data_IF_160192958310
#
_entry.id   IF_160192958310
#
_cell.length_a   1.000
_cell.length_b   1.000
_cell.length_c   1.000
_cell.angle_alpha   90.00
_cell.angle_beta   90.00
_cell.angle_gamma   90.00
#
_symmetry.space_group_name_H-M   'P 1'
#
loop_
_entity.id
_entity.type
_entity.pdbx_description
1 polymer ?
#
# COMPACT_ATOMS: atom_id res chain seq x y z
N UNK A 1 21.38 -21.61 -19.21
CA UNK A 1 19.98 -22.61 -18.49
C UNK A 1 20.10 -23.50 -17.33
N UNK A 2 19.09 -23.08 -16.93
CA UNK A 2 19.00 -23.80 -15.54
C UNK A 2 17.49 -24.62 -15.68
N UNK A 3 17.93 -26.20 -15.34
CA UNK A 3 17.05 -27.07 -15.49
C UNK A 3 15.55 -26.51 -14.48
N UNK A 4 14.52 -26.58 -15.12
CA UNK A 4 12.97 -26.65 -15.05
C UNK A 4 12.97 -28.02 -14.18
N UNK A 5 12.80 -27.97 -12.89
CA UNK A 5 11.77 -28.99 -12.16
C UNK A 5 10.35 -29.31 -12.68
N UNK A 6 10.69 -30.30 -13.84
CA UNK A 6 8.86 -30.73 -14.15
C UNK A 6 8.21 -30.87 -12.99
N UNK A 7 7.19 -29.85 -13.04
CA UNK A 7 6.18 -30.49 -11.86
C UNK A 7 5.67 -31.43 -11.53
N UNK A 8 6.51 -32.71 -10.50
CA UNK A 8 5.88 -33.65 -10.67
C UNK A 8 4.65 -34.49 -10.06
N UNK A 9 3.66 -34.54 -10.20
CA UNK A 9 2.02 -34.37 -9.59
C UNK A 9 1.96 -35.42 -8.74
N UNK A 10 3.13 -36.04 -8.27
CA UNK A 10 3.11 -37.18 -7.38
C UNK A 10 4.05 -36.58 -5.81
N UNK A 11 4.81 -36.05 -6.15
CA UNK A 11 5.19 -35.07 -4.97
C UNK A 11 4.58 -33.96 -4.27
N UNK A 12 3.50 -32.79 -4.79
CA UNK A 12 3.00 -32.05 -4.35
C UNK A 12 1.40 -31.78 -4.63
N UNK A 13 0.68 -31.56 -3.56
CA UNK A 13 -0.75 -31.39 -3.67
C UNK A 13 -0.89 -30.07 -3.57
N UNK A 14 -2.40 -29.71 -3.68
CA UNK A 14 -3.20 -28.42 -3.48
C UNK A 14 -2.98 -28.00 -2.18
N UNK A 15 -2.49 -27.34 -1.37
CA UNK A 15 -2.66 -26.63 -0.23
C UNK A 15 -3.92 -25.72 0.23
N UNK A 16 -4.28 -24.97 -0.99
CA UNK A 16 -5.41 -23.89 -0.93
C UNK A 16 -4.79 -23.13 -2.16
N UNK A 17 -5.92 -22.11 -1.92
CA UNK A 17 -5.85 -21.05 -2.99
C UNK A 17 -6.54 -20.17 -2.13
N UNK A 18 -5.85 -18.44 -2.62
CA UNK A 18 -6.17 -17.46 -2.23
C UNK A 18 -7.49 -16.71 -3.49
N UNK A 19 -7.97 -16.67 -2.87
CA UNK A 19 -9.50 -16.07 -4.04
C UNK A 19 -9.49 -14.65 -3.89
N UNK A 20 -10.01 -13.84 -4.58
CA UNK A 20 -10.35 -12.65 -4.16
C UNK A 20 -11.91 -12.59 -4.04
N UNK A 21 -11.88 -13.03 -2.57
CA UNK A 21 -13.69 -13.13 -2.22
C UNK A 21 -13.55 -11.15 -2.18
N UNK A 22 -15.16 -11.23 -1.71
CA UNK A 22 -15.40 -10.07 -1.71
C UNK A 22 -15.21 -9.18 -0.85
N UNK A 23 -14.60 -9.74 0.57
CA UNK A 23 -14.06 -9.38 1.40
C UNK A 23 -12.54 -8.81 1.39
N UNK A 24 -12.18 -9.67 0.59
CA UNK A 24 -10.95 -9.56 0.61
C UNK A 24 -10.79 -8.27 -0.36
N UNK A 25 -11.38 -8.03 -1.72
CA UNK A 25 -11.61 -6.78 -2.40
C UNK A 25 -11.98 -5.85 -1.89
N UNK A 26 -12.67 -5.67 -0.85
CA UNK A 26 -13.40 -4.92 0.04
C UNK A 26 -11.78 -4.03 0.52
N UNK A 27 -11.43 -4.93 1.39
CA UNK A 27 -9.88 -5.01 2.41
C UNK A 27 -8.60 -4.20 1.39
N UNK A 28 -8.67 -4.80 0.35
CA UNK A 28 -7.19 -4.50 -0.97
C UNK A 28 -8.09 -2.98 -1.42
N UNK A 29 -9.26 -2.37 -1.41
CA UNK A 29 -9.68 -1.54 -1.93
C UNK A 29 -9.34 -0.43 -1.22
N UNK A 30 -9.62 -0.62 0.47
CA UNK A 30 -9.36 0.51 1.73
C UNK A 30 -8.05 0.27 1.78
N UNK A 31 -7.29 -0.19 1.73
CA UNK A 31 -5.52 -0.37 1.92
C UNK A 31 -5.11 0.16 0.74
N UNK A 32 -5.37 0.51 -0.90
CA UNK A 32 -4.94 0.85 -1.68
C UNK A 32 -5.61 2.52 -1.79
N UNK A 33 -6.91 2.74 -1.02
CA UNK A 33 -6.66 4.38 -0.97
C UNK A 33 -6.08 4.98 -0.18
N UNK A 34 -5.71 4.30 1.33
CA UNK A 34 -4.93 3.91 2.67
C UNK A 34 -3.41 4.84 2.26
N UNK A 35 -2.90 3.39 1.10
CA UNK A 35 -1.76 3.60 0.27
C UNK A 35 -1.69 4.88 -0.42
N UNK A 36 -2.79 5.39 -1.26
CA UNK A 36 -2.76 6.63 -1.90
C UNK A 36 -2.17 8.20 -1.45
N UNK A 37 -2.64 7.87 0.00
CA UNK A 37 -2.43 9.07 0.61
C UNK A 37 -1.59 9.30 1.44
N UNK A 38 -1.00 7.92 1.96
CA UNK A 38 0.65 7.52 2.82
C UNK A 38 1.66 7.67 1.51
N UNK A 39 1.36 6.97 0.17
CA UNK A 39 2.64 7.14 -0.37
C UNK A 39 2.36 9.05 -1.29
N UNK A 40 1.29 9.58 -1.22
CA UNK A 40 1.16 10.68 -1.73
C UNK A 40 2.25 11.99 -0.20
N UNK A 41 1.54 11.70 0.34
CA UNK A 41 2.72 12.45 1.63
C UNK A 41 3.91 12.26 1.73
N UNK A 42 4.13 10.51 1.56
CA UNK A 42 5.84 10.45 1.55
C UNK A 42 6.43 10.76 0.38
N UNK A 43 5.71 10.74 -1.08
CA UNK A 43 6.20 11.60 -2.16
C UNK A 43 5.95 13.00 -2.00
N UNK A 44 5.36 13.80 -1.16
CA UNK A 44 5.28 15.01 -1.42
C UNK A 44 6.50 16.20 0.00
N UNK A 45 7.16 14.94 1.01
CA UNK A 45 7.88 14.79 2.28
C UNK A 45 9.07 14.88 0.97
N UNK A 46 9.60 13.70 0.29
CA UNK A 46 10.93 13.69 -0.31
C UNK A 46 10.35 14.52 -1.37
N UNK A 47 10.08 14.93 -2.21
CA UNK A 47 9.80 16.43 -3.44
C UNK A 47 10.29 17.72 -2.50
N UNK A 48 9.99 17.74 -1.25
CA UNK A 48 10.07 18.75 -0.33
C UNK A 48 11.40 18.96 -0.61
N UNK A 49 12.13 17.75 0.53
CA UNK A 49 13.56 17.38 0.77
C UNK A 49 14.16 17.74 -0.72
N UNK A 50 13.98 17.21 -1.91
CA UNK A 50 15.05 17.57 -2.89
C UNK A 50 15.00 18.24 -4.11
N UNK A 51 13.54 18.93 -3.99
CA UNK A 51 13.30 20.06 -4.73
C UNK A 51 13.21 21.46 -4.32
N UNK A 52 12.75 21.37 -2.84
CA UNK A 52 13.33 22.72 -2.22
C UNK A 52 11.11 23.55 -2.38
N UNK A 53 10.42 22.77 -2.76
CA UNK A 53 9.08 23.49 -2.92
C UNK A 53 7.97 21.92 -2.70
N UNK A 54 6.49 22.74 -2.55
CA UNK A 54 5.74 22.02 -1.94
C UNK A 54 4.16 21.70 -2.91
N UNK A 55 4.49 22.85 -3.70
CA UNK A 55 3.38 23.30 -4.77
C UNK A 55 3.58 22.38 -5.56
N UNK A 56 2.48 22.08 -6.03
CA UNK A 56 2.30 21.15 -7.52
C UNK A 56 0.87 22.04 -8.92
N UNK A 57 1.68 21.84 -9.67
CA UNK A 57 0.62 23.04 -10.38
C UNK A 57 0.16 22.49 -11.44
N UNK A 58 -1.06 22.08 -11.33
CA UNK A 58 -1.91 21.32 -12.07
C UNK A 58 -3.19 21.98 -12.71
N UNK A 59 -3.10 22.43 -14.25
CA UNK A 59 -3.97 23.21 -14.51
C UNK A 59 -5.50 22.38 -15.42
N UNK A 60 -6.43 22.52 -16.11
CA UNK A 60 -6.85 21.93 -16.92
C UNK A 60 -6.38 21.59 -18.13
N UNK A 61 -5.26 22.43 -18.76
CA UNK A 61 -4.46 22.03 -19.75
C UNK A 61 -3.11 21.35 -19.69
N UNK A 62 -3.30 20.56 -18.06
CA UNK A 62 -2.84 18.94 -17.72
C UNK A 62 -3.55 17.86 -17.62
N UNK A 63 -4.69 18.03 -18.14
CA UNK A 63 -5.60 17.04 -17.92
C UNK A 63 -5.11 15.47 -18.44
N UNK A 64 -4.62 16.44 -19.68
CA UNK A 64 -4.62 14.64 -21.03
C UNK A 64 -2.90 14.47 -20.44
N UNK A 65 -1.91 14.72 -20.14
CA UNK A 65 -0.72 14.51 -19.54
C UNK A 65 -1.13 13.45 -18.32
N UNK A 66 -1.35 13.96 -17.44
CA UNK A 66 -2.05 13.29 -16.37
C UNK A 66 -2.45 12.45 -16.49
N UNK A 67 -3.25 12.07 -17.19
CA UNK A 67 -4.38 10.71 -17.62
C UNK A 67 -3.09 9.80 -18.01
N UNK A 68 -2.48 9.82 -19.26
CA UNK A 68 -1.40 9.44 -20.02
C UNK A 68 -0.55 8.52 -18.81
N UNK A 69 0.06 9.72 -17.82
CA UNK A 69 0.87 9.40 -17.16
C UNK A 69 -0.05 8.14 -15.88
N UNK A 70 -1.09 8.37 -15.66
CA UNK A 70 -2.08 7.40 -14.88
C UNK A 70 -2.34 6.03 -15.71
N UNK A 71 -2.52 5.78 -17.04
CA UNK A 71 -2.68 4.86 -17.53
C UNK A 71 -1.41 4.24 -18.01
N UNK A 72 -0.08 4.59 -18.46
CA UNK A 72 1.05 4.24 -18.61
C UNK A 72 1.22 3.61 -17.35
N UNK A 73 1.58 4.40 -16.10
CA UNK A 73 2.45 3.86 -15.10
C UNK A 73 0.99 2.27 -14.75
N UNK A 74 0.37 2.28 -14.93
CA UNK A 74 -0.42 1.10 -14.61
C UNK A 74 -0.34 -0.33 -15.73
N UNK A 75 0.25 0.40 -16.90
CA UNK A 75 0.34 -0.78 -17.97
C UNK A 75 1.98 -0.63 -17.93
N UNK A 76 2.43 0.06 -17.65
CA UNK A 76 3.95 -0.81 -17.47
C UNK A 76 4.02 -1.26 -16.38
N UNK A 77 3.46 -0.94 -15.13
CA UNK A 77 3.65 -2.18 -13.77
C UNK A 77 3.35 -3.74 -14.12
N UNK A 78 2.19 -3.71 -15.28
CA UNK A 78 1.57 -4.91 -15.34
C UNK A 78 2.84 -5.78 -16.34
N UNK A 79 3.33 -5.06 -17.45
CA UNK A 79 4.44 -4.89 -18.33
C UNK A 79 5.58 -5.20 -17.98
N UNK A 80 5.82 -5.03 -16.68
CA UNK A 80 6.96 -5.62 -15.51
C UNK A 80 6.73 -6.85 -15.44
N UNK A 81 5.51 -7.00 -14.53
CA UNK A 81 5.48 -8.11 -14.00
C UNK A 81 5.21 -9.24 -15.96
N UNK A 82 5.30 -9.15 -16.31
CA UNK A 82 5.27 -9.96 -17.69
C UNK A 82 6.27 -9.98 -17.96
N UNK A 83 7.08 -8.85 -18.09
CA UNK A 83 8.47 -9.40 -18.15
C UNK A 83 9.42 -10.35 -17.19
N UNK A 84 9.24 -10.23 -15.93
CA UNK A 84 9.81 -10.98 -14.72
C UNK A 84 9.07 -12.50 -15.22
N UNK A 85 7.64 -12.81 -15.37
CA UNK A 85 7.37 -14.00 -15.69
C UNK A 85 8.19 -14.84 -16.68
N UNK A 86 8.17 -14.19 -17.63
CA UNK A 86 8.98 -14.69 -19.55
C UNK A 86 10.16 -14.67 -18.80
N UNK A 87 10.93 -13.87 -18.01
CA UNK A 87 12.49 -14.31 -17.86
C UNK A 87 12.48 -15.78 -16.61
N UNK A 88 11.42 -16.25 -16.35
CA UNK A 88 11.48 -17.32 -15.12
C UNK A 88 10.46 -18.91 -16.24
N UNK A 89 10.31 -18.54 -17.35
CA UNK A 89 10.03 -19.34 -18.82
C UNK A 89 8.09 -19.09 -18.56
N UNK A 90 7.51 -18.07 -17.59
CA UNK A 90 5.75 -17.88 -17.96
C UNK A 90 6.10 -17.26 -19.56
N UNK A 91 4.70 -17.49 -19.95
CA UNK A 91 3.85 -16.84 -21.11
C UNK A 91 3.06 -15.81 -20.75
N UNK A 92 3.03 -14.67 -20.21
CA UNK A 92 2.66 -13.63 -19.51
C UNK A 92 1.12 -13.45 -20.94
N UNK A 93 0.26 -13.36 -19.92
CA UNK A 93 -1.23 -13.14 -20.45
C UNK A 93 -2.19 -11.84 -19.94
N UNK A 94 -2.54 -10.49 -20.57
CA UNK A 94 -2.70 -9.54 -20.03
C UNK A 94 -4.06 -9.18 -20.24
N UNK A 95 -4.60 -8.28 -19.34
CA UNK A 95 -5.53 -8.33 -19.17
C UNK A 95 -6.60 -7.34 -18.41
N UNK A 96 -7.86 -6.43 -18.39
CA UNK A 96 -8.57 -5.91 -17.18
C UNK A 96 -9.96 -6.48 -16.90
N UNK A 97 -10.23 -6.41 -15.78
CA UNK A 97 -11.69 -6.28 -15.53
C UNK A 97 -12.53 -5.52 -14.02
N UNK A 98 -13.38 -6.10 -13.36
CA UNK A 98 -13.76 -5.41 -12.25
C UNK A 98 -14.18 -6.36 -11.56
N UNK A 99 -13.76 -6.48 -10.06
CA UNK A 99 -13.79 -8.00 -9.36
C UNK A 99 -15.10 -6.83 -8.83
N UNK A 100 -16.49 -7.79 -8.34
CA UNK A 100 -17.35 -7.82 -7.43
C UNK A 100 -17.97 -6.29 -7.40
N UNK A 101 -18.16 -6.27 -9.01
CA UNK A 101 -18.26 -4.99 -9.42
C UNK A 101 -17.94 -2.98 -8.68
N UNK A 102 -17.06 -3.57 -7.70
CA UNK A 102 -15.97 -2.58 -7.15
C UNK A 102 -14.72 -2.11 -7.28
N UNK A 103 -13.91 -3.13 -7.66
CA UNK A 103 -12.29 -2.95 -8.01
C UNK A 103 -12.48 -3.04 -9.54
N UNK A 104 -11.91 -2.28 -9.87
CA UNK A 104 -11.40 -2.34 -11.34
C UNK A 104 -9.94 -3.33 -11.45
N UNK A 105 -9.26 -3.79 -11.66
CA UNK A 105 -7.88 -4.24 -11.93
C UNK A 105 -7.31 -4.71 -13.43
N UNK A 106 -6.26 -4.59 -13.21
CA UNK A 106 -5.77 -5.05 -13.91
C UNK A 106 -4.85 -6.13 -14.07
N UNK A 107 -4.19 -6.97 -14.80
CA UNK A 107 -3.80 -8.22 -14.57
C UNK A 107 -2.64 -8.49 -15.87
N UNK A 108 -1.43 -9.45 -15.24
CA UNK A 108 -0.74 -9.54 -16.08
C UNK A 108 -0.37 -11.51 -14.99
N UNK A 109 -0.96 -12.50 -16.04
CA UNK A 109 -0.82 -13.67 -15.37
C UNK A 109 -0.39 -14.36 -16.22
N UNK A 110 0.58 -15.61 -15.93
CA UNK A 110 0.62 -16.81 -16.51
C UNK A 110 0.34 -18.16 -16.01
N UNK A 111 0.05 -19.34 -16.81
CA UNK A 111 -0.05 -20.65 -16.80
C UNK A 111 0.96 -21.36 -16.20
N UNK A 112 2.25 -20.77 -16.19
CA UNK A 112 3.64 -21.72 -15.84
C UNK A 112 3.37 -21.31 -13.97
N UNK A 113 3.65 -22.40 -13.78
CA UNK A 113 4.22 -23.14 -12.31
C UNK A 113 5.52 -21.82 -11.37
N UNK A 114 5.69 -21.40 -10.83
CA UNK A 114 6.70 -20.56 -10.42
C UNK A 114 6.94 -21.00 -8.71
N UNK A 115 8.77 -20.61 -8.54
CA UNK A 115 8.44 -21.06 -7.50
C UNK A 115 8.36 -20.04 -6.24
N UNK A 116 7.94 -20.28 -4.92
CA UNK A 116 8.11 -19.00 -4.29
C UNK A 116 8.63 -17.87 -3.87
N UNK A 117 9.74 -18.08 -4.70
CA UNK A 117 10.54 -16.92 -4.27
C UNK A 117 10.64 -16.39 -5.85
N UNK A 118 10.29 -16.89 -7.12
CA UNK A 118 9.87 -16.38 -8.21
C UNK A 118 8.51 -15.27 -8.13
N UNK A 119 7.77 -15.60 -7.55
CA UNK A 119 6.82 -15.44 -7.37
C UNK A 119 6.82 -13.80 -6.80
N UNK A 120 7.10 -14.04 -5.46
CA UNK A 120 7.89 -12.67 -4.61
C UNK A 120 8.45 -11.88 -5.64
N UNK A 121 9.95 -12.04 -6.35
CA UNK A 121 10.38 -11.01 -7.11
C UNK A 121 9.26 -10.69 -8.11
N UNK A 122 8.53 -11.95 -8.96
CA UNK A 122 7.60 -10.94 -10.18
C UNK A 122 6.53 -9.67 -9.38
N UNK A 123 5.74 -10.45 -8.28
CA UNK A 123 5.12 -9.26 -7.80
C UNK A 123 6.06 -7.90 -7.05
N UNK A 124 6.73 -8.30 -6.56
CA UNK A 124 7.49 -7.15 -5.59
C UNK A 124 7.89 -5.72 -7.03
N UNK A 125 8.42 -6.52 -7.93
CA UNK A 125 9.47 -5.79 -8.96
C UNK A 125 9.24 -4.31 -9.66
N UNK A 126 7.85 -4.51 -9.67
CA UNK A 126 7.15 -3.56 -10.48
C UNK A 126 6.90 -1.95 -9.26
N UNK A 127 6.63 -2.36 -8.42
CA UNK A 127 6.74 -1.46 -6.95
C UNK A 127 8.15 -1.16 -7.16
N UNK A 128 8.98 -1.89 -6.86
CA UNK A 128 10.64 -0.93 -6.91
C UNK A 128 10.91 -0.80 -7.97
N UNK A 129 10.42 -1.22 -9.26
CA UNK A 129 11.85 -0.32 -10.36
C UNK A 129 11.32 0.79 -10.88
N UNK A 130 9.17 1.03 -10.82
CA UNK A 130 8.96 1.92 -11.46
C UNK A 130 9.20 3.11 -9.96
N UNK A 131 9.53 2.90 -8.53
CA UNK A 131 9.95 4.29 -7.72
C UNK A 131 11.10 4.52 -7.72
N UNK A 132 11.87 3.28 -8.29
CA UNK A 132 13.24 3.67 -8.45
C UNK A 132 13.39 4.44 -9.85
N UNK A 133 12.93 4.68 -10.20
CA UNK A 133 13.03 5.53 -11.76
C UNK A 133 12.52 6.72 -11.41
N UNK A 134 11.34 6.63 -11.05
CA UNK A 134 10.72 8.11 -10.67
C UNK A 134 11.70 8.67 -9.58
N UNK A 135 12.13 8.08 -8.57
CA UNK A 135 13.00 8.91 -7.61
C UNK A 135 14.20 9.50 -8.22
N UNK A 136 14.69 8.64 -9.15
CA UNK A 136 15.75 9.16 -10.07
C UNK A 136 15.55 10.11 -11.00
N UNK A 137 14.17 10.11 -11.92
CA UNK A 137 14.20 11.02 -12.51
C UNK A 137 13.41 12.49 -11.71
N UNK A 138 12.94 12.13 -10.80
CA UNK A 138 12.98 13.63 -9.80
C UNK A 138 14.37 14.41 -9.36
N UNK A 139 15.43 13.53 -8.77
CA UNK A 139 16.82 13.87 -8.98
C UNK A 139 17.00 14.68 -9.80
N UNK A 140 17.27 14.28 -11.05
CA UNK A 140 18.06 14.43 -12.20
C UNK A 140 17.19 15.41 -13.05
N UNK A 141 16.00 15.45 -13.30
CA UNK A 141 15.05 16.64 -13.82
C UNK A 141 14.29 17.33 -13.23
N UNK A 142 14.09 18.07 -11.87
CA UNK A 142 13.66 18.79 -10.84
C UNK A 142 12.98 19.74 -11.88
N UNK A 143 13.00 20.05 -13.12
CA UNK A 143 11.64 20.84 -13.99
C UNK A 143 10.59 19.98 -14.46
N UNK A 144 10.61 19.03 -13.81
CA UNK A 144 9.47 17.99 -14.82
C UNK A 144 9.17 16.78 -12.95
N UNK A 145 10.27 17.21 -11.80
CA UNK A 145 9.59 16.11 -11.07
C UNK A 145 8.53 16.27 -10.43
N UNK A 146 7.05 17.49 -10.50
CA UNK A 146 6.09 17.66 -10.40
C UNK A 146 4.97 16.30 -10.91
N UNK A 147 5.75 16.04 -12.17
CA UNK A 147 4.76 15.33 -13.43
C UNK A 147 4.82 13.86 -12.18
N UNK A 148 5.90 13.16 -11.55
CA UNK A 148 6.27 12.05 -11.08
C UNK A 148 5.54 11.62 -9.87
N UNK A 149 4.54 12.70 -9.48
CA UNK A 149 3.86 12.46 -8.33
C UNK A 149 2.86 11.42 -8.79
N UNK A 150 2.21 11.64 -10.00
CA UNK A 150 1.14 10.83 -10.34
C UNK A 150 1.54 9.24 -10.35
N UNK A 151 3.03 8.65 -11.06
CA UNK A 151 3.36 7.25 -11.33
C UNK A 151 3.70 6.99 -9.83
N UNK A 152 4.15 7.79 -9.15
CA UNK A 152 4.82 7.26 -8.18
C UNK A 152 3.67 6.32 -7.05
N UNK A 153 2.32 7.57 -6.92
CA UNK A 153 1.29 7.40 -5.73
C UNK A 153 0.35 6.31 -6.49
N UNK A 154 0.71 6.03 -7.70
CA UNK A 154 -0.70 5.29 -8.91
C UNK A 154 0.16 3.84 -8.37
N UNK A 155 2.02 3.64 -9.26
CA UNK A 155 2.48 2.64 -8.78
C UNK A 155 2.08 1.97 -7.37
N UNK A 156 2.96 2.64 -6.17
CA UNK A 156 2.41 2.56 -4.57
C UNK A 156 1.44 1.78 -4.32
N UNK A 157 0.57 2.46 -4.40
CA UNK A 157 -1.13 2.46 -4.12
C UNK A 157 -1.61 1.33 -4.57
N UNK A 158 -1.44 0.69 -6.09
CA UNK A 158 -1.92 -0.22 -7.42
C UNK A 158 -0.76 -1.00 -6.24
N UNK A 159 0.29 -1.16 -6.26
CA UNK A 159 1.07 -2.57 -5.49
C UNK A 159 0.19 -3.17 -4.28
N UNK A 160 -0.64 -2.44 -3.36
CA UNK A 160 -0.89 -3.40 -2.24
C UNK A 160 -1.51 -4.68 -2.49
N UNK A 161 -1.86 -5.21 -3.61
CA UNK A 161 -2.56 -6.19 -4.01
C UNK A 161 -1.16 -7.54 -4.05
N UNK A 162 -0.12 -6.98 -4.29
CA UNK A 162 1.19 -7.83 -4.37
C UNK A 162 1.68 -7.64 -3.21
N UNK A 163 1.59 -6.58 -2.64
CA UNK A 163 2.78 -6.94 -1.18
C UNK A 163 1.36 -8.08 -0.40
N UNK A 164 0.35 -7.59 -0.25
CA UNK A 164 -0.57 -8.77 0.02
C UNK A 164 -0.17 -9.81 0.13
N UNK A 165 -0.80 -10.36 -1.25
CA UNK A 165 -0.03 -11.50 -1.68
C UNK A 165 1.43 -12.34 -1.80
N UNK A 166 2.46 -11.71 -1.26
CA UNK A 166 3.80 -11.47 -0.69
C UNK A 166 3.72 -11.83 0.50
N UNK A 167 3.01 -11.50 1.48
CA UNK A 167 3.02 -11.63 2.52
C UNK A 167 2.44 -12.79 3.25
N UNK A 168 1.29 -13.64 2.26
CA UNK A 168 0.68 -14.36 2.62
C UNK A 168 1.33 -15.34 2.35
N UNK A 169 2.10 -15.44 0.79
CA UNK A 169 3.03 -16.36 0.14
C UNK A 169 4.68 -16.11 1.62
N UNK A 170 4.78 -15.85 2.10
CA UNK A 170 6.11 -15.62 2.86
C UNK A 170 6.26 -16.40 4.23
N UNK A 171 4.69 -17.27 4.78
CA UNK A 171 4.12 -18.03 5.57
C UNK A 171 4.75 -19.15 5.56
N UNK A 172 4.22 -19.56 4.04
CA UNK A 172 4.91 -20.62 3.64
C UNK A 172 5.71 -21.55 3.63
N UNK A 173 6.14 -22.32 3.61
CA UNK A 173 7.99 -22.74 3.41
C UNK A 173 8.53 -22.53 2.15
N UNK A 174 9.51 -22.33 1.76
CA UNK A 174 10.60 -22.18 0.94
C UNK A 174 9.80 -22.99 -0.66
N UNK A 175 9.90 -24.10 -0.33
CA UNK A 175 10.15 -24.99 -1.67
C UNK A 175 8.27 -25.18 -2.30
N UNK A 176 7.08 -24.18 -1.54
CA UNK A 176 5.74 -24.05 -2.20
C UNK A 176 6.11 -23.70 -3.42
N UNK A 177 5.40 -24.09 -4.30
CA UNK A 177 4.45 -23.79 -6.08
C UNK A 177 3.24 -23.35 -5.91
N UNK A 178 3.76 -21.98 -7.00
CA UNK A 178 2.56 -21.11 -7.05
C UNK A 178 1.75 -20.85 -8.39
N UNK A 179 0.63 -21.08 -8.55
CA UNK A 179 0.08 -21.03 -10.20
C UNK A 179 -0.62 -19.71 -9.94
N UNK A 180 -0.31 -18.70 -10.74
CA UNK A 180 -1.15 -17.68 -10.83
C UNK A 180 -2.83 -17.58 -11.81
N UNK A 181 -3.36 -17.10 -11.43
CA UNK A 181 -4.39 -17.08 -12.22
C UNK A 181 -5.61 -16.04 -12.00
N UNK A 182 -6.29 -15.97 -13.41
CA UNK A 182 -7.28 -14.62 -13.11
C UNK A 182 -7.58 -14.43 -12.07
N UNK A 183 -8.32 -15.09 -11.35
CA UNK A 183 -9.34 -14.72 -10.20
C UNK A 183 -8.58 -15.03 -9.03
N UNK A 184 -6.84 -15.46 -8.66
CA UNK A 184 -6.25 -15.89 -7.57
C UNK A 184 -5.08 -16.12 -7.79
N UNK A 185 -4.71 -17.51 -6.98
CA UNK A 185 -3.40 -18.19 -6.47
C UNK A 185 -3.85 -19.16 -6.47
N UNK A 186 -3.03 -20.50 -6.35
CA UNK A 186 -3.20 -21.84 -5.99
C UNK A 186 -1.54 -22.43 -6.02
N UNK A 187 -1.95 -22.59 -4.62
CA UNK A 187 -0.57 -22.82 -3.89
C UNK A 187 -0.52 -24.14 -3.77
N UNK A 188 0.68 -24.96 -4.24
CA UNK A 188 1.13 -26.60 -3.70
C UNK A 188 2.28 -26.89 -2.78
N UNK A 189 2.03 -27.70 -2.28
CA UNK A 189 3.39 -27.65 -1.41
C UNK A 189 3.36 -29.47 -1.24
N UNK A 190 4.00 -29.86 -0.15
CA UNK A 190 4.23 -31.19 -0.14
C UNK A 190 3.05 -31.98 0.55
N UNK A 191 3.15 -33.14 0.62
CA UNK A 191 1.78 -34.27 1.63
C UNK A 191 2.09 -33.37 2.85
N UNK A 192 3.08 -33.52 3.48
CA UNK A 192 3.17 -32.91 4.78
C UNK A 192 3.28 -31.99 5.06
N UNK A 193 2.52 -30.97 4.06
CA UNK A 193 2.41 -29.27 4.59
C UNK A 193 0.87 -29.24 4.75
N UNK A 194 0.70 -28.37 5.89
CA UNK A 194 -0.61 -27.82 6.06
C UNK A 194 -1.20 -26.63 5.41
N UNK A 195 -2.84 -27.14 5.14
CA UNK A 195 -3.22 -25.70 4.51
C UNK A 195 -3.41 -24.38 5.25
N UNK A 196 -2.46 -23.55 5.31
CA UNK A 196 -2.45 -22.64 5.77
C UNK A 196 -4.25 -21.32 5.89
N UNK A 197 -4.94 -21.08 7.19
CA UNK A 197 -6.65 -20.54 6.87
C UNK A 197 -6.13 -19.00 6.90
N UNK A 198 -5.87 -18.79 5.76
CA UNK A 198 -5.55 -16.84 5.34
C UNK A 198 -6.73 -16.13 6.01
N UNK A 199 -7.36 -15.96 6.97
CA UNK A 199 -7.94 -14.67 7.14
C UNK A 199 -8.09 -13.34 6.57
N UNK A 200 -8.22 -13.42 5.91
CA UNK A 200 -8.25 -11.55 6.05
C UNK A 200 -9.30 -11.03 6.30
N UNK A 201 -10.44 -11.25 6.98
CA UNK A 201 -11.48 -10.78 7.44
C UNK A 201 -11.40 -9.82 8.50
N UNK A 202 -11.90 -8.80 8.73
CA UNK A 202 -11.98 -7.82 9.73
C UNK A 202 -10.34 -6.97 9.83
N UNK A 203 -10.09 -6.93 8.69
CA UNK A 203 -9.06 -5.72 8.50
C UNK A 203 -9.31 -4.31 8.43
N UNK A 204 -10.42 -4.27 7.62
CA UNK A 204 -11.39 -3.02 7.62
C UNK A 204 -11.76 -2.28 8.89
N UNK A 205 -12.24 -3.40 9.38
CA UNK A 205 -13.27 -3.19 10.88
C UNK A 205 -12.23 -2.71 11.90
N UNK A 206 -10.57 -3.60 11.73
CA UNK A 206 -9.60 -2.89 12.72
C UNK A 206 -9.31 -1.83 12.37
N UNK A 207 -8.76 -1.60 11.33
CA UNK A 207 -8.18 -0.38 10.59
C UNK A 207 -9.21 1.10 10.80
N UNK A 208 -10.75 0.87 10.93
CA UNK A 208 -11.83 1.60 10.57
C UNK A 208 -11.78 2.25 12.14
N UNK A 209 -12.02 0.92 13.10
CA UNK A 209 -12.02 1.55 14.64
C UNK A 209 -10.71 2.09 15.04
N UNK A 210 -9.74 1.83 14.67
CA UNK A 210 -8.09 3.05 15.47
C UNK A 210 -8.16 4.06 14.82
N UNK A 211 -8.25 3.73 13.37
CA UNK A 211 -8.32 4.87 12.67
C UNK A 211 -9.29 6.31 12.93
N UNK A 212 -10.64 5.50 13.42
CA UNK A 212 -11.68 7.14 14.06
C UNK A 212 -11.54 7.18 15.00
N UNK A 213 -10.80 6.27 16.14
CA UNK A 213 -10.44 6.30 17.92
C UNK A 213 -9.38 7.81 17.60
N UNK A 214 -8.39 7.52 16.52
CA UNK A 214 -7.22 7.89 16.93
C UNK A 214 -7.46 9.76 16.55
N UNK A 215 -8.13 9.26 15.03
CA UNK A 215 -8.42 11.22 14.46
C UNK A 215 -9.36 11.91 15.42
N UNK A 216 -10.01 11.20 16.17
CA UNK A 216 -11.57 12.25 17.27
C UNK A 216 -10.65 12.36 18.57
N UNK A 217 -9.84 11.00 19.27
CA UNK A 217 -9.15 11.69 20.15
C UNK A 217 -8.18 12.63 19.62
N UNK A 218 -7.41 12.74 19.46
CA UNK A 218 -6.08 13.93 18.56
C UNK A 218 -6.78 15.21 18.53
N UNK A 219 -8.18 15.22 16.96
CA UNK A 219 -8.54 16.33 17.28
C UNK A 219 -9.30 16.81 18.45
N UNK A 220 -10.06 15.90 19.46
CA UNK A 220 -10.72 16.39 20.21
C UNK A 220 -9.56 17.05 21.80
N UNK A 221 -8.24 16.39 22.19
CA UNK A 221 -7.19 16.56 22.74
C UNK A 221 -6.66 17.68 22.31
N UNK A 222 -6.50 18.02 21.09
CA UNK A 222 -6.25 19.13 20.48
C UNK A 222 -6.83 20.54 20.35
N UNK A 223 -7.94 20.59 19.91
CA UNK A 223 -8.77 21.52 20.63
C UNK A 223 -9.50 22.36 21.98
N UNK A 224 -9.34 21.09 22.76
CA UNK A 224 -9.01 21.18 24.58
C UNK A 224 -7.69 21.67 24.70
N UNK A 225 -6.48 21.08 24.38
CA UNK A 225 -5.42 21.86 24.93
C UNK A 225 -5.16 23.18 25.05
N UNK A 226 -5.34 24.03 24.27
CA UNK A 226 -5.86 25.91 24.52
C UNK A 226 -5.87 25.97 25.90
N UNK A 227 -6.81 25.47 26.60
CA UNK A 227 -7.97 26.32 28.09
C UNK A 227 -6.52 25.89 29.22
N UNK A 228 -5.80 24.77 29.31
CA UNK A 228 -5.39 24.33 30.30
C UNK A 228 -3.67 25.13 29.92
N UNK A 229 -2.94 25.14 28.69
CA UNK A 229 -2.34 25.68 28.25
C UNK A 229 -2.46 27.48 28.39
N UNK A 230 -3.04 27.92 28.62
CA UNK A 230 -3.89 29.25 28.92
C UNK A 230 -3.59 29.37 30.51
N UNK A 231 -4.21 28.98 30.89
CA UNK A 231 -4.08 28.99 32.58
C UNK A 231 -2.87 28.39 33.18
N UNK A 232 -1.83 27.67 32.46
CA UNK A 232 -0.94 27.36 33.01
C UNK A 232 0.54 28.60 32.74
N UNK A 233 0.10 29.79 32.18
CA UNK A 233 0.61 30.87 31.51
C UNK A 233 2.17 30.03 30.40
N UNK A 234 1.54 29.20 29.43
CA UNK A 234 2.73 29.01 28.40
C UNK A 234 2.51 30.26 27.11
N UNK A 235 3.39 30.18 27.24
CA UNK A 235 3.69 31.52 25.90
C UNK A 235 3.06 31.19 24.72
N UNK A 236 3.72 29.88 24.44
CA UNK A 236 3.38 29.24 22.97
C UNK A 236 3.73 27.63 23.14
N UNK A 237 3.41 26.85 21.87
CA UNK A 237 3.31 25.24 22.17
C UNK A 237 3.12 24.90 20.76
N UNK A 238 3.84 24.20 19.95
CA UNK A 238 4.07 23.42 18.80
C UNK A 238 4.10 22.42 19.17
N UNK A 239 3.18 21.82 18.19
CA UNK A 239 3.68 19.96 18.24
C UNK A 239 3.77 19.54 16.75
N UNK A 240 4.75 19.04 16.18
CA UNK A 240 5.03 18.57 15.00
C UNK A 240 5.88 19.72 14.80
N UNK A 241 6.89 19.56 13.77
CA UNK A 241 8.36 19.86 13.01
C UNK A 241 7.24 21.51 12.78
N UNK A 242 7.71 22.90 13.32
CA UNK A 242 7.13 23.96 12.70
C UNK A 242 7.68 24.33 11.25
N UNK A 243 6.20 25.15 10.91
CA UNK A 243 6.48 25.20 9.43
C UNK A 243 5.95 24.48 8.27
N UNK A 244 5.91 23.23 8.94
CA UNK A 244 6.02 21.84 7.78
C UNK A 244 4.48 21.19 7.64
N UNK A 245 3.85 20.48 6.38
CA UNK A 245 2.92 19.68 6.57
C UNK A 245 3.02 18.64 7.39
N UNK A 246 3.43 18.64 8.73
CA UNK A 246 3.33 17.26 9.46
C UNK A 246 3.39 18.51 10.77
N UNK A 247 3.38 19.74 11.12
CA UNK A 247 2.88 20.54 12.00
C UNK A 247 1.32 19.76 12.19
N UNK A 248 1.18 19.50 13.83
CA UNK A 248 -0.07 19.25 13.67
C UNK A 248 -0.98 20.02 14.87
N UNK A 249 -0.41 21.32 15.52
CA UNK A 249 -1.13 22.13 16.74
C UNK A 249 0.22 23.04 16.79
N UNK A 250 -0.56 23.86 16.92
CA UNK A 250 0.43 25.41 17.35
C UNK A 250 -0.95 26.25 18.49
N UNK A 251 -0.46 26.86 19.42
CA UNK A 251 -0.66 26.84 20.22
C UNK A 251 0.25 28.74 20.36
N UNK A 252 -0.25 30.30 20.78
CA UNK A 252 -0.13 30.84 21.19
C UNK A 252 -1.06 31.92 22.10
N UNK A 253 -0.59 32.67 23.13
CA UNK A 253 -0.78 33.06 24.05
C UNK A 253 -0.70 34.76 23.42
N UNK A 254 -2.00 35.54 23.79
CA UNK A 254 -2.34 37.00 22.88
C UNK A 254 -3.25 37.63 24.11
N UNK A 255 -2.59 38.39 24.87
CA UNK A 255 -2.83 39.18 25.68
C UNK A 255 -3.28 38.43 26.81
N UNK A 256 -4.63 38.57 27.32
CA UNK A 256 -5.34 37.66 28.46
C UNK A 256 -6.25 36.41 27.49
N UNK A 257 -6.16 36.75 26.23
CA UNK A 257 -6.75 35.46 25.50
C UNK A 257 -5.68 34.46 25.02
N UNK A 258 -5.94 33.49 24.17
CA UNK A 258 -4.90 32.64 23.27
C UNK A 258 -5.36 32.39 21.49
N UNK A 259 -4.62 32.53 21.12
CA UNK A 259 -4.73 31.78 19.57
C UNK A 259 -4.14 30.16 19.60
N UNK A 260 -4.94 29.49 18.19
CA UNK A 260 -4.58 28.28 18.45
C UNK A 260 -4.67 27.56 17.01
N UNK A 261 -3.54 26.77 15.92
CA UNK A 261 -4.17 26.49 14.84
C UNK A 261 -4.32 25.14 15.00
N UNK A 262 -5.27 24.23 14.12
CA UNK A 262 -5.18 22.81 14.13
C UNK A 262 -4.64 22.56 12.61
N UNK A 263 -4.01 20.96 12.52
CA UNK A 263 -3.69 21.35 10.81
C UNK A 263 -4.50 19.77 10.88
N UNK A 264 -5.84 19.11 10.45
CA UNK A 264 -6.24 18.57 10.25
C UNK A 264 -5.52 17.47 9.24
N UNK A 265 -4.83 17.60 8.64
CA UNK A 265 -4.70 17.19 7.57
C UNK A 265 -3.51 16.17 7.84
N UNK A 266 -2.13 17.09 8.66
CA UNK A 266 -1.35 15.84 9.97
C UNK A 266 -2.23 15.13 10.40
N UNK A 267 -3.21 15.63 11.33
CA UNK A 267 -3.86 14.26 12.25
C UNK A 267 -4.66 13.33 11.70
N UNK A 268 -4.79 13.58 10.15
CA UNK A 268 -5.64 12.82 9.62
C UNK A 268 -4.21 11.80 8.77
N UNK A 269 -3.52 11.90 8.34
CA UNK A 269 -1.80 11.52 8.22
C UNK A 269 -1.16 10.05 9.45
N UNK A 270 -1.55 10.75 10.83
CA UNK A 270 -1.07 10.09 11.48
C UNK A 270 -2.22 9.07 12.25
N UNK A 271 -3.54 9.08 12.36
CA UNK A 271 -4.73 8.23 12.26
C UNK A 271 -4.67 7.57 11.19
N UNK A 272 -4.00 7.55 9.60
CA UNK A 272 -3.89 6.99 8.68
C UNK A 272 -2.77 5.56 9.31
N UNK A 273 -1.58 5.87 9.49
CA UNK A 273 -0.33 5.73 9.81
C UNK A 273 -0.63 4.14 10.66
N UNK A 274 -1.06 5.02 12.44
CA UNK A 274 -1.57 4.35 13.63
C UNK A 274 -2.37 3.01 13.52
N UNK A 275 -3.89 3.20 12.51
CA UNK A 275 -4.47 2.81 12.00
C UNK A 275 -4.24 1.50 11.61
N UNK A 276 -3.41 1.64 10.48
CA UNK A 276 -2.97 0.80 9.56
C UNK A 276 -1.69 0.01 10.32
N UNK A 277 -0.62 0.36 10.62
CA UNK A 277 -0.09 -0.60 11.61
C UNK A 277 -0.65 -1.65 12.57
N UNK A 278 -1.74 -1.12 13.03
CA UNK A 278 -2.67 -1.99 13.93
C UNK A 278 -2.75 -2.83 13.54
N UNK A 279 -4.14 -2.30 12.44
CA UNK A 279 -4.59 -3.36 11.67
C UNK A 279 -3.62 -4.74 11.02
N UNK A 280 -2.52 -4.44 10.55
CA UNK A 280 -1.52 -5.16 9.88
C UNK A 280 -1.20 -5.97 11.12
N UNK A 281 -0.60 -5.86 12.02
CA UNK A 281 -0.32 -6.76 13.03
C UNK A 281 -1.51 -7.05 13.64
N UNK A 282 -3.00 -6.72 14.07
CA UNK A 282 -3.57 -7.50 14.25
C UNK A 282 -4.44 -8.61 13.24
N UNK A 283 -4.47 -8.48 11.75
CA UNK A 283 -4.86 -9.23 11.12
C UNK A 283 -3.75 -10.38 10.69
N UNK A 284 -2.37 -10.50 11.51
CA UNK A 284 -1.28 -11.35 10.38
C UNK A 284 -1.24 -12.61 11.79
N UNK A 285 -2.18 -12.48 12.27
CA UNK A 285 -1.97 -13.91 13.55
C UNK A 285 -2.55 -14.51 12.30
N UNK A 286 -1.84 -15.87 12.03
CA UNK A 286 -2.64 -17.27 12.28
C UNK A 286 -4.14 -17.61 13.03
N UNK A 287 -5.02 -18.08 12.93
CA UNK A 287 -6.36 -17.89 13.71
C UNK A 287 -5.09 -19.94 14.74
N UNK A 288 -5.14 -19.41 15.94
CA UNK A 288 -5.20 -20.96 16.57
C UNK A 288 -6.25 -21.21 16.58
N UNK A 289 -7.01 -21.86 15.43
CA UNK A 289 -7.75 -23.45 16.12
C UNK A 289 -7.97 -24.11 17.34
N UNK A 290 -7.48 -23.43 18.23
CA UNK A 290 -7.65 -24.25 19.67
C UNK A 290 -8.51 -24.67 19.55
N UNK A 291 -8.54 -26.31 19.78
CA UNK A 291 -9.56 -27.39 20.01
C UNK A 291 -11.03 -26.78 20.51
N UNK A 292 -12.09 -26.57 19.66
CA UNK A 292 -12.95 -26.49 20.40
C UNK A 292 -13.86 -28.09 19.64
N UNK A 293 -13.72 -29.36 19.96
CA UNK A 293 -14.25 -30.21 20.38
C UNK A 293 -15.29 -30.09 20.90
#
# INVERSE_FOLDING_TARGET
>A
MKEQQSFNHEEFKELGKLEMSKEVVLTLNGMGILAFFAFGFFFTSLYTVLIGNTVFNFTSGTILISLALFIGTIVLHELIHGAFMSKYGGKPSYGAGIAHFILPYFYATSKTIFSRNQFIVIAITPLVMISLVVIGIMAAFPSIAHWMFIPFVINASGAVGDVWMIRNVLRYPKHILLEDRKTGMIIYGKETDKPLNISTTGFVSRFSKVFILCFFAVGCLMGIAPIPLNILGVESLTIGPTNSIFTIFEYHSIGEGFGFNLYPLSILAISMIVGLVYAIIKTGKPRNDAMTG
#
